data_IF_906436166259
#
_entry.id   IF_906436166259
#
_cell.length_a   1.000
_cell.length_b   1.000
_cell.length_c   1.000
_cell.angle_alpha   90.00
_cell.angle_beta   90.00
_cell.angle_gamma   90.00
#
_symmetry.space_group_name_H-M   'P 1'
#
loop_
_entity.id
_entity.type
_entity.pdbx_description
1 polymer ?
2 polymer ?
3 non-polymer ?
4 non-polymer ?
5 water ?
#
# COMPACT_ATOMS: atom_id res chain seq x y z
C UNK A 1 -5.04 -0.26 -29.00
N UNK A 2 -5.70 0.73 -29.60
CA UNK A 2 -6.24 0.57 -30.95
C UNK A 2 -5.30 1.15 -32.02
N UNK A 3 -4.05 1.40 -31.64
CA UNK A 3 -3.07 1.95 -32.56
C UNK A 3 -1.71 1.91 -31.89
N UNK A 4 -0.66 2.03 -32.71
CA UNK A 4 0.68 2.10 -32.16
C UNK A 4 0.77 3.10 -31.02
N UNK A 5 0.24 4.32 -31.23
CA UNK A 5 0.33 5.36 -30.20
C UNK A 5 -0.38 4.95 -28.92
N UNK A 6 -1.54 4.29 -29.05
CA UNK A 6 -2.29 3.84 -27.88
C UNK A 6 -1.56 2.73 -27.15
N UNK A 7 -0.98 1.79 -27.90
CA UNK A 7 -0.19 0.75 -27.28
C UNK A 7 1.00 1.35 -26.53
N UNK A 8 1.67 2.34 -27.14
CA UNK A 8 2.82 2.96 -26.47
C UNK A 8 2.40 3.73 -25.23
N UNK A 9 1.26 4.41 -25.27
CA UNK A 9 0.76 5.08 -24.07
C UNK A 9 0.35 4.07 -23.00
N UNK A 10 -0.27 2.96 -23.39
CA UNK A 10 -0.58 1.93 -22.39
C UNK A 10 0.69 1.32 -21.82
N UNK A 11 1.71 1.10 -22.66
CA UNK A 11 2.97 0.58 -22.16
C UNK A 11 3.57 1.55 -21.14
N UNK A 12 3.54 2.85 -21.44
CA UNK A 12 4.07 3.84 -20.51
C UNK A 12 3.38 3.73 -19.16
N UNK A 13 2.04 3.67 -19.18
CA UNK A 13 1.28 3.51 -17.95
C UNK A 13 1.70 2.25 -17.22
N UNK A 14 1.80 1.13 -17.94
CA UNK A 14 2.17 -0.13 -17.30
C UNK A 14 3.55 -0.03 -16.64
N UNK A 15 4.52 0.61 -17.30
CA UNK A 15 5.86 0.66 -16.73
C UNK A 15 5.92 1.61 -15.54
N UNK A 16 5.10 2.66 -15.52
CA UNK A 16 5.01 3.49 -14.31
C UNK A 16 4.44 2.68 -13.15
N UNK A 17 3.42 1.85 -13.42
CA UNK A 17 2.88 0.97 -12.39
C UNK A 17 3.91 -0.05 -11.95
N UNK A 18 4.66 -0.60 -12.91
CA UNK A 18 5.70 -1.58 -12.60
C UNK A 18 6.72 -0.97 -11.63
N UNK A 19 7.12 0.28 -11.90
CA UNK A 19 8.00 1.00 -10.99
C UNK A 19 7.38 1.16 -9.61
N UNK A 20 6.12 1.62 -9.56
CA UNK A 20 5.52 1.94 -8.28
C UNK A 20 5.46 0.70 -7.40
N UNK A 21 5.11 -0.45 -8.00
CA UNK A 21 5.05 -1.71 -7.25
C UNK A 21 6.42 -2.12 -6.75
N UNK A 22 7.46 -1.98 -7.58
CA UNK A 22 8.82 -2.29 -7.13
C UNK A 22 9.23 -1.41 -5.95
N UNK A 23 8.99 -0.10 -6.06
CA UNK A 23 9.34 0.81 -4.98
C UNK A 23 8.58 0.47 -3.71
N UNK A 24 7.25 0.33 -3.82
CA UNK A 24 6.46 0.02 -2.63
C UNK A 24 6.89 -1.30 -2.03
N UNK A 25 7.12 -2.32 -2.86
CA UNK A 25 7.59 -3.60 -2.33
C UNK A 25 8.86 -3.40 -1.50
N UNK A 26 9.81 -2.64 -2.03
CA UNK A 26 11.06 -2.38 -1.32
C UNK A 26 10.79 -1.67 0.00
N UNK A 27 9.85 -0.73 0.00
CA UNK A 27 9.54 0.00 1.22
C UNK A 27 8.84 -0.90 2.23
N UNK A 28 7.95 -1.77 1.74
CA UNK A 28 7.32 -2.75 2.62
C UNK A 28 8.34 -3.71 3.21
N UNK A 29 9.35 -4.09 2.43
CA UNK A 29 10.34 -5.01 2.98
C UNK A 29 11.13 -4.36 4.11
N UNK A 30 11.48 -3.08 3.97
CA UNK A 30 12.17 -2.40 5.06
C UNK A 30 11.29 -2.33 6.30
N UNK A 31 10.03 -1.94 6.12
CA UNK A 31 9.11 -1.90 7.25
C UNK A 31 8.97 -3.27 7.90
N UNK A 32 8.97 -4.33 7.09
CA UNK A 32 8.77 -5.67 7.64
C UNK A 32 9.98 -6.12 8.45
N UNK A 33 11.19 -5.84 7.97
CA UNK A 33 12.37 -6.20 8.75
C UNK A 33 12.42 -5.41 10.05
N UNK A 34 12.06 -4.12 10.02
CA UNK A 34 12.01 -3.36 11.25
C UNK A 34 11.01 -3.97 12.23
N UNK A 35 9.86 -4.44 11.73
CA UNK A 35 8.87 -5.04 12.62
C UNK A 35 9.38 -6.30 13.31
N UNK A 36 10.64 -6.67 13.12
CA UNK A 36 11.28 -7.67 13.96
C UNK A 36 12.24 -7.03 14.95
N UNK A 37 11.74 -6.64 16.12
CA UNK A 37 12.55 -5.90 17.10
C UNK A 37 13.46 -6.82 17.91
C UNK B 1 -6.48 11.66 -11.02
N UNK B 2 -6.29 11.35 -9.74
CA UNK B 2 -5.80 12.32 -8.77
C UNK B 2 -4.41 12.84 -9.12
N UNK B 3 -4.11 14.05 -8.65
CA UNK B 3 -2.87 14.71 -8.97
C UNK B 3 -1.83 14.39 -7.91
N UNK B 4 -0.59 14.80 -8.18
CA UNK B 4 0.48 14.60 -7.21
C UNK B 4 0.12 15.26 -5.90
N UNK B 5 -0.35 16.50 -5.95
CA UNK B 5 -0.62 17.20 -4.70
C UNK B 5 -1.79 16.57 -3.94
N UNK B 6 -2.80 16.06 -4.66
CA UNK B 6 -3.91 15.39 -3.98
C UNK B 6 -3.46 14.06 -3.36
N UNK B 7 -2.57 13.34 -4.03
CA UNK B 7 -2.07 12.10 -3.46
C UNK B 7 -1.20 12.36 -2.24
N UNK B 8 -0.29 13.32 -2.34
CA UNK B 8 0.58 13.59 -1.21
C UNK B 8 -0.21 14.12 -0.01
N UNK B 9 -1.31 14.84 -0.27
CA UNK B 9 -2.16 15.29 0.83
C UNK B 9 -2.88 14.11 1.47
N UNK B 10 -3.27 13.13 0.65
CA UNK B 10 -3.93 11.94 1.18
C UNK B 10 -2.97 11.13 2.03
N UNK B 11 -1.72 11.00 1.59
CA UNK B 11 -0.74 10.30 2.42
C UNK B 11 -0.58 10.98 3.78
N UNK B 12 -0.48 12.30 3.79
CA UNK B 12 -0.30 13.00 5.05
C UNK B 12 -1.51 12.82 5.95
N UNK B 13 -2.72 12.92 5.40
CA UNK B 13 -3.91 12.67 6.20
C UNK B 13 -3.93 11.23 6.70
N UNK B 14 -3.54 10.27 5.86
CA UNK B 14 -3.49 8.89 6.30
C UNK B 14 -2.44 8.68 7.39
N UNK B 15 -1.28 9.32 7.26
CA UNK B 15 -0.25 9.20 8.29
C UNK B 15 -0.73 9.78 9.62
N UNK B 16 -1.45 10.89 9.58
CA UNK B 16 -2.02 11.44 10.80
C UNK B 16 -2.99 10.45 11.44
N UNK B 17 -3.88 9.86 10.63
CA UNK B 17 -4.82 8.85 11.13
C UNK B 17 -4.09 7.67 11.74
N UNK B 18 -3.05 7.20 11.07
CA UNK B 18 -2.23 6.13 11.62
C UNK B 18 -1.78 6.49 13.02
N UNK B 19 -1.27 7.71 13.20
CA UNK B 19 -0.78 8.14 14.50
C UNK B 19 -1.90 8.16 15.53
N UNK B 20 -3.02 8.79 15.19
CA UNK B 20 -4.16 8.81 16.10
C UNK B 20 -4.54 7.40 16.54
N UNK B 21 -4.61 6.46 15.58
CA UNK B 21 -5.02 5.10 15.91
C UNK B 21 -4.01 4.41 16.81
N UNK B 22 -2.72 4.66 16.58
CA UNK B 22 -1.73 4.03 17.44
C UNK B 22 -1.82 4.56 18.86
N UNK B 23 -2.08 5.86 19.03
CA UNK B 23 -2.20 6.38 20.39
C UNK B 23 -3.45 5.84 21.07
N UNK B 24 -4.54 5.71 20.31
CA UNK B 24 -5.76 5.16 20.87
C UNK B 24 -5.57 3.72 21.35
N UNK B 25 -4.75 2.95 20.63
CA UNK B 25 -4.54 1.55 20.99
C UNK B 25 -3.66 1.46 22.22
N UNK B 26 -2.55 2.20 22.24
CA UNK B 26 -1.70 2.18 23.43
C UNK B 26 -2.42 2.76 24.64
N UNK B 27 -3.35 3.69 24.41
CA UNK B 27 -4.23 4.17 25.46
C UNK B 27 -5.10 3.02 25.97
N UNK B 28 -6.05 2.56 25.14
CA UNK B 28 -6.89 1.43 25.50
C UNK B 28 -6.08 0.29 26.10
N UNK B 29 -4.80 0.17 25.74
CA UNK B 29 -3.98 -0.92 26.25
C UNK B 29 -3.65 -0.72 27.72
N UNK B 30 -2.94 0.37 28.04
CA UNK B 30 -2.67 0.70 29.44
C UNK B 30 -3.96 0.66 30.25
N UNK B 31 -4.95 1.44 29.83
CA UNK B 31 -6.21 1.56 30.56
C UNK B 31 -6.82 0.19 30.84
N UNK B 32 -7.21 -0.53 29.79
CA UNK B 32 -7.75 -1.87 29.98
C UNK B 32 -6.74 -2.83 30.61
N UNK B 33 -5.45 -2.48 30.61
CA UNK B 33 -4.47 -3.31 31.29
C UNK B 33 -4.69 -3.29 32.80
N UNK B 34 -5.10 -2.14 33.35
CA UNK B 34 -5.23 -2.00 34.80
C UNK B 34 -6.49 -2.65 35.34
N UNK B 35 -7.57 -2.69 34.57
CA UNK B 35 -8.84 -3.26 35.04
C UNK B 35 -8.89 -4.74 34.67
N UNK B 36 -8.59 -5.60 35.64
CA UNK B 36 -8.62 -7.04 35.42
C UNK B 36 -7.26 -7.65 35.19
C UNK C 1 4.10 8.53 -13.12
N UNK C 2 5.40 8.26 -13.14
CA UNK C 2 6.02 7.33 -12.19
C UNK C 2 5.80 7.77 -10.73
N UNK C 3 6.02 9.06 -10.47
CA UNK C 3 5.88 9.57 -9.11
C UNK C 3 4.46 9.43 -8.61
N UNK C 4 3.48 9.74 -9.47
CA UNK C 4 2.08 9.64 -9.08
C UNK C 4 1.73 8.18 -8.80
N UNK C 5 2.12 7.28 -9.71
CA UNK C 5 1.89 5.85 -9.48
C UNK C 5 2.52 5.40 -8.17
N UNK C 6 3.73 5.88 -7.88
CA UNK C 6 4.36 5.47 -6.63
C UNK C 6 3.56 5.95 -5.41
N UNK C 7 3.07 7.19 -5.43
CA UNK C 7 2.27 7.66 -4.29
C UNK C 7 0.98 6.86 -4.15
N UNK C 8 0.36 6.49 -5.27
CA UNK C 8 -0.84 5.68 -5.20
C UNK C 8 -0.58 4.36 -4.49
N UNK C 9 0.57 3.73 -4.77
CA UNK C 9 0.86 2.47 -4.09
C UNK C 9 1.08 2.70 -2.60
N UNK C 10 1.69 3.83 -2.23
CA UNK C 10 1.86 4.13 -0.82
C UNK C 10 0.51 4.32 -0.14
N UNK C 11 -0.43 4.98 -0.83
CA UNK C 11 -1.76 5.18 -0.27
C UNK C 11 -2.42 3.84 0.03
N UNK C 12 -2.33 2.90 -0.92
CA UNK C 12 -2.91 1.59 -0.67
C UNK C 12 -2.32 0.94 0.56
N UNK C 13 -1.00 1.00 0.71
CA UNK C 13 -0.39 0.45 1.91
C UNK C 13 -0.94 1.13 3.17
N UNK C 14 -0.98 2.46 3.17
CA UNK C 14 -1.39 3.19 4.36
C UNK C 14 -2.82 2.83 4.75
N UNK C 15 -3.71 2.67 3.76
CA UNK C 15 -5.09 2.30 4.08
C UNK C 15 -5.15 0.93 4.72
N UNK C 16 -4.34 -0.01 4.22
CA UNK C 16 -4.29 -1.36 4.79
C UNK C 16 -3.77 -1.33 6.23
N UNK C 17 -2.70 -0.56 6.46
CA UNK C 17 -2.20 -0.39 7.83
C UNK C 17 -3.27 0.22 8.74
N UNK C 18 -3.97 1.26 8.27
CA UNK C 18 -4.97 1.90 9.11
C UNK C 18 -6.22 1.05 9.24
N UNK C 19 -6.51 0.19 8.26
CA UNK C 19 -7.59 -0.78 8.44
C UNK C 19 -7.31 -1.69 9.62
N UNK C 20 -6.11 -2.29 9.65
CA UNK C 20 -5.79 -3.18 10.75
C UNK C 20 -5.74 -2.43 12.07
N UNK C 21 -5.27 -1.18 12.06
CA UNK C 21 -5.23 -0.42 13.30
C UNK C 21 -6.63 -0.09 13.79
N UNK C 22 -7.51 0.33 12.87
CA UNK C 22 -8.89 0.60 13.24
C UNK C 22 -9.57 -0.66 13.76
N UNK C 23 -9.34 -1.79 13.10
CA UNK C 23 -9.91 -3.05 13.59
C UNK C 23 -9.45 -3.33 15.01
N UNK C 24 -8.13 -3.27 15.24
CA UNK C 24 -7.61 -3.51 16.58
C UNK C 24 -8.19 -2.53 17.59
N UNK C 25 -8.25 -1.25 17.23
CA UNK C 25 -8.86 -0.26 18.12
C UNK C 25 -10.29 -0.66 18.46
N UNK C 26 -11.11 -0.93 17.44
CA UNK C 26 -12.50 -1.29 17.70
C UNK C 26 -12.58 -2.58 18.50
N UNK C 27 -11.69 -3.53 18.22
CA UNK C 27 -11.63 -4.76 19.01
C UNK C 27 -11.21 -4.49 20.45
N UNK C 28 -10.51 -3.38 20.70
CA UNK C 28 -10.13 -3.03 22.07
C UNK C 28 -11.21 -2.21 22.77
N UNK C 29 -11.81 -1.24 22.07
CA UNK C 29 -12.93 -0.49 22.64
C UNK C 29 -13.98 -1.41 23.24
N UNK C 30 -14.29 -2.52 22.56
CA UNK C 30 -15.27 -3.45 23.09
C UNK C 30 -14.66 -4.45 24.07
N UNK C 31 -13.37 -4.78 23.94
CA UNK C 31 -12.76 -5.71 24.88
C UNK C 31 -12.70 -5.14 26.28
N UNK C 32 -13.21 -3.93 26.46
CA UNK C 32 -13.37 -3.33 27.78
C UNK C 32 -14.87 -3.34 28.07
N UNK C 33 -15.33 -4.43 28.67
CA UNK C 33 -16.73 -4.60 29.07
C UNK C 33 -16.79 -5.59 30.21
C UNK D 1 3.14 -5.86 -37.20
N UNK D 2 4.40 -6.11 -37.54
CA UNK D 2 5.29 -6.80 -36.63
C UNK D 2 5.52 -5.91 -35.41
N UNK D 3 5.58 -4.59 -35.64
CA UNK D 3 5.65 -3.64 -34.54
C UNK D 3 4.43 -3.76 -33.64
N UNK D 4 3.23 -3.75 -34.24
CA UNK D 4 2.00 -3.91 -33.46
C UNK D 4 2.08 -5.16 -32.61
N UNK D 5 2.43 -6.29 -33.23
CA UNK D 5 2.55 -7.54 -32.49
C UNK D 5 3.60 -7.44 -31.40
N UNK D 6 4.68 -6.70 -31.65
CA UNK D 6 5.71 -6.57 -30.63
C UNK D 6 5.21 -5.75 -29.45
N UNK D 7 4.43 -4.70 -29.74
CA UNK D 7 3.91 -3.88 -28.65
C UNK D 7 2.83 -4.63 -27.87
N UNK D 8 1.98 -5.39 -28.56
CA UNK D 8 0.95 -6.14 -27.85
C UNK D 8 1.58 -7.16 -26.92
N UNK D 9 2.65 -7.83 -27.37
CA UNK D 9 3.34 -8.77 -26.49
C UNK D 9 4.00 -8.04 -25.31
N UNK D 10 4.56 -6.85 -25.54
CA UNK D 10 5.09 -6.08 -24.42
C UNK D 10 4.00 -5.71 -23.41
N UNK D 11 2.83 -5.27 -23.90
CA UNK D 11 1.71 -5.02 -22.98
C UNK D 11 1.42 -6.26 -22.15
N UNK D 12 1.24 -7.40 -22.81
CA UNK D 12 0.89 -8.62 -22.08
C UNK D 12 1.97 -8.96 -21.06
N UNK D 13 3.24 -8.84 -21.44
CA UNK D 13 4.33 -9.17 -20.52
C UNK D 13 4.34 -8.24 -19.31
N UNK D 14 4.16 -6.94 -19.53
CA UNK D 14 4.14 -6.01 -18.40
C UNK D 14 2.96 -6.29 -17.47
N UNK D 15 1.79 -6.61 -18.04
CA UNK D 15 0.62 -6.93 -17.20
C UNK D 15 0.88 -8.17 -16.36
N UNK D 16 1.44 -9.21 -16.96
CA UNK D 16 1.77 -10.40 -16.20
C UNK D 16 2.76 -10.07 -15.09
N UNK D 17 3.82 -9.32 -15.40
CA UNK D 17 4.79 -9.00 -14.35
C UNK D 17 4.17 -8.08 -13.31
N UNK D 18 3.33 -7.13 -13.74
CA UNK D 18 2.67 -6.29 -12.74
C UNK D 18 1.75 -7.12 -11.86
N UNK D 19 1.17 -8.18 -12.42
CA UNK D 19 0.34 -9.06 -11.62
C UNK D 19 1.17 -9.77 -10.55
N UNK D 20 2.37 -10.24 -10.91
CA UNK D 20 3.25 -10.86 -9.92
C UNK D 20 3.67 -9.85 -8.86
N UNK D 21 4.02 -8.64 -9.29
CA UNK D 21 4.45 -7.62 -8.34
C UNK D 21 3.31 -7.23 -7.41
N UNK D 22 2.14 -6.97 -7.97
CA UNK D 22 1.03 -6.57 -7.11
C UNK D 22 0.68 -7.67 -6.11
N UNK D 23 0.79 -8.94 -6.52
CA UNK D 23 0.53 -10.03 -5.60
C UNK D 23 1.52 -10.03 -4.46
N UNK D 24 2.79 -9.79 -4.77
CA UNK D 24 3.82 -9.71 -3.74
C UNK D 24 3.57 -8.51 -2.83
N UNK D 25 3.34 -7.34 -3.43
CA UNK D 25 3.05 -6.15 -2.65
C UNK D 25 1.88 -6.39 -1.71
N UNK D 26 0.85 -7.09 -2.17
CA UNK D 26 -0.34 -7.28 -1.36
C UNK D 26 -0.10 -8.28 -0.24
N UNK D 27 0.70 -9.31 -0.50
CA UNK D 27 1.12 -10.21 0.57
C UNK D 27 1.86 -9.44 1.66
N UNK D 28 2.82 -8.60 1.26
CA UNK D 28 3.60 -7.83 2.23
C UNK D 28 2.75 -6.79 2.94
N UNK D 29 1.81 -6.16 2.24
CA UNK D 29 0.93 -5.21 2.91
C UNK D 29 0.15 -5.88 4.02
N UNK D 30 -0.33 -7.10 3.77
CA UNK D 30 -1.10 -7.80 4.79
C UNK D 30 -0.23 -8.17 5.98
N UNK D 31 1.00 -8.61 5.73
CA UNK D 31 1.92 -8.91 6.82
C UNK D 31 2.27 -7.65 7.61
N UNK D 32 2.63 -6.58 6.91
CA UNK D 32 3.02 -5.34 7.58
C UNK D 32 1.84 -4.76 8.34
N UNK D 33 0.67 -4.69 7.70
CA UNK D 33 -0.50 -4.12 8.36
C UNK D 33 -0.83 -4.88 9.64
N UNK D 34 -0.72 -6.20 9.62
CA UNK D 34 -1.14 -7.01 10.75
C UNK D 34 -0.08 -7.02 11.85
N UNK D 35 1.18 -7.24 11.47
CA UNK D 35 2.25 -7.16 12.47
C UNK D 35 2.27 -5.80 13.14
N UNK D 36 1.96 -4.74 12.40
CA UNK D 36 2.03 -3.41 12.97
C UNK D 36 0.85 -3.02 13.84
N UNK D 37 -0.22 -3.81 13.82
CA UNK D 37 -1.45 -3.52 14.57
C UNK D 37 -1.86 -4.76 15.36
N UNK D 38 -0.97 -5.28 16.21
CA UNK D 38 -1.23 -6.56 16.88
C UNK D 38 -1.89 -6.40 18.25
X LIG E 1 -10.18 5.74 9.27
X LIG E 1 -9.09 6.07 10.11
X LIG E 1 -10.99 4.61 9.88
X LIG E 1 -10.74 4.57 11.27
X LIG E 1 -10.54 3.29 9.26
X LIG E 1 -9.18 3.41 8.90
X LIG F 1 -3.52 -7.20 -8.82
X LIG F 1 -3.22 -8.66 -8.54
X LIG F 1 -3.48 -8.90 -7.18
X LIG F 1 -4.43 -9.85 -6.76
X LIG F 1 -5.67 -9.95 -7.65
X LIG F 1 -3.84 -11.27 -6.65
X LIG F 1 -4.76 -12.02 -5.86
X LIG F 1 -4.41 -13.15 -5.06
X LIG F 1 -2.92 -13.33 -4.77
X LIG F 1 -5.17 -13.00 -3.74
X LIG F 1 -4.96 -14.05 -2.84
X LIG F 1 -6.13 -14.46 -2.18
X LIG F 1 -6.25 -13.82 -0.80
X LIG F 1 -2.29 -8.85 -8.73
X LIG F 1 -3.79 -9.22 -9.09
X LIG F 1 -4.73 -9.59 -5.88
X LIG F 1 -5.42 -10.34 -8.50
X LIG F 1 -6.33 -10.50 -7.22
X LIG F 1 -6.03 -9.06 -7.80
X LIG F 1 -3.76 -11.67 -7.53
X LIG F 1 -2.97 -11.24 -6.22
X LIG F 1 -4.72 -13.95 -5.51
X LIG F 1 -2.81 -13.80 -3.93
X LIG F 1 -2.49 -12.46 -4.71
X LIG F 1 -2.50 -13.84 -5.48
X LIG F 1 -6.12 -12.96 -3.95
X LIG F 1 -4.91 -12.17 -3.32
X LIG G 1 -3.85 -11.99 -0.58
X LIG G 1 -3.81 -10.63 -0.92
X LIG G 1 -4.64 -9.81 -0.13
X LIG G 1 -4.03 -9.68 1.26
X LIG G 1 -4.86 -8.45 -0.83
X LIG G 1 -4.38 -7.33 -0.12
X LIG G 1 -5.29 -6.58 0.66
X LIG G 1 -6.45 -6.00 -0.17
X LIG G 1 -4.53 -5.45 1.37
X LIG G 1 -4.72 -5.57 2.76
X LIG G 1 -5.61 -4.74 3.48
X LIG G 1 -6.27 -5.62 4.52
X LIG G 1 -6.70 -4.01 2.68
X LIG G 1 -7.84 -3.80 3.50
X LIG G 1 -8.18 -2.46 3.77
X LIG G 1 -8.50 -1.69 2.48
X LIG G 1 -5.50 -10.24 -0.04
X LIG G 1 -4.70 -9.88 1.93
X LIG G 1 -3.29 -10.31 1.34
X LIG G 1 -3.70 -8.78 1.38
X LIG G 1 -4.43 -8.47 -1.70
X LIG G 1 -5.81 -8.34 -0.97
X LIG G 1 -5.67 -7.16 1.34
X LIG G 1 -7.29 -6.17 0.28
X LIG G 1 -6.46 -6.43 -1.05
X LIG G 1 -6.33 -5.05 -0.28
X LIG G 1 -3.58 -5.50 1.16
X LIG G 1 -4.87 -4.59 1.07
X LIG G 1 -5.08 -4.07 3.95
X LIG G 1 -6.92 -5.10 5.02
X LIG G 1 -6.72 -6.35 4.08
X LIG G 1 -5.60 -5.97 5.12
X LIG G 1 -6.95 -4.54 1.91
X LIG G 1 -6.36 -3.15 2.38
X LIG G 1 -8.95 -2.43 4.36
#
# INVERSE_FOLDING_TARGET
AASLDELQAEIEQLEERNYALRKEIEDLQKQLEKLGAP
AASLDELQAEIEQLEERNYALRKEIEDLQKQLEKLGAP
AASIARLEEKVKTLKAQNYELASTANMLREQVAQLGAP
AASIARLEEKVKTLKAQNYELASTANMLREQVAQLGAP
GOL C1 O1 C2 O2 C3 O3
JEF C37 C36 O11 C33 C34 C32 O10 C19 C40 C20 O C C18 H361 H362 H33 H341 H342 H343 H321 H322 H19 H401 H402 H403 H201 H202
JEF C4 O3 C7 C9 C8 O4 C11 C12 C10 O5 C13 C15 C14 O6 C16 C30 H7 H91 H92 H93 H81 H82 H11 H121 H122 H123 H101 H102 H13 H151 H152 H153 H141 H142 H161
#
